data_IF_736342522981
#
_entry.id   IF_736342522981
#
_cell.length_a   1.000
_cell.length_b   1.000
_cell.length_c   1.000
_cell.angle_alpha   90.00
_cell.angle_beta   90.00
_cell.angle_gamma   90.00
#
_symmetry.space_group_name_H-M   'P 1'
#
loop_
_entity.id
_entity.type
_entity.pdbx_description
1 polymer ?
#
# COMPACT_ATOMS: atom_id res chain seq x y z
N UNK A 1 34.57 -7.41 -33.30
CA UNK A 1 33.49 -6.98 -33.02
C UNK A 1 32.27 -7.98 -32.83
N UNK A 2 31.95 -8.45 -31.66
CA UNK A 2 30.84 -8.95 -31.68
C UNK A 2 28.98 -8.01 -31.74
N UNK A 3 28.25 -9.24 -32.91
CA UNK A 3 27.02 -7.97 -32.52
C UNK A 3 26.07 -7.94 -31.29
N UNK A 4 25.45 -7.08 -31.24
CA UNK A 4 24.16 -7.04 -30.12
C UNK A 4 23.16 -7.63 -30.43
N UNK A 5 22.92 -9.00 -29.79
CA UNK A 5 21.43 -9.96 -29.63
C UNK A 5 20.73 -8.52 -29.10
N UNK A 6 19.51 -8.72 -29.72
CA UNK A 6 18.24 -7.88 -29.76
C UNK A 6 17.55 -8.82 -29.05
N UNK A 7 17.32 -8.88 -27.82
CA UNK A 7 16.18 -9.79 -27.08
C UNK A 7 14.73 -9.14 -26.84
N UNK A 8 14.31 -9.32 -27.80
CA UNK A 8 12.57 -8.83 -27.63
C UNK A 8 12.04 -9.75 -26.78
N UNK A 9 11.87 -8.92 -25.57
CA UNK A 9 10.75 -9.51 -24.93
C UNK A 9 9.18 -10.01 -25.34
N UNK A 10 9.19 -11.02 -25.64
CA UNK A 10 7.79 -11.60 -25.89
C UNK A 10 7.04 -11.46 -24.33
N UNK A 11 5.35 -10.58 -24.60
CA UNK A 11 4.66 -10.28 -23.74
C UNK A 11 3.99 -11.71 -23.85
N UNK A 12 3.30 -12.39 -23.20
CA UNK A 12 2.50 -13.48 -23.10
C UNK A 12 0.96 -12.89 -23.08
N UNK A 13 0.59 -13.88 -23.91
CA UNK A 13 -0.89 -13.52 -24.21
C UNK A 13 -2.03 -13.32 -23.15
N UNK A 14 -2.82 -12.17 -22.95
CA UNK A 14 -3.38 -11.88 -21.81
C UNK A 14 -4.79 -12.90 -21.69
N UNK A 15 -4.47 -13.36 -20.73
CA UNK A 15 -5.56 -14.29 -20.64
C UNK A 15 -7.10 -13.41 -20.21
N UNK A 16 -8.03 -13.43 -21.13
CA UNK A 16 -9.66 -12.86 -21.04
C UNK A 16 -9.74 -13.47 -19.50
N UNK A 17 -9.92 -12.53 -18.23
CA UNK A 17 -11.00 -12.84 -17.00
C UNK A 17 -12.15 -13.00 -17.56
N UNK A 18 -13.09 -13.86 -18.01
CA UNK A 18 -14.06 -13.42 -17.71
C UNK A 18 -15.27 -13.70 -16.70
N UNK A 19 -15.54 -12.23 -15.71
CA UNK A 19 -15.96 -12.12 -14.69
C UNK A 19 -17.25 -11.17 -15.22
N UNK A 20 -18.55 -11.51 -13.58
CA UNK A 20 -19.55 -11.07 -14.20
C UNK A 20 -19.81 -9.74 -14.63
N UNK A 21 -20.43 -9.25 -15.94
CA UNK A 21 -20.35 -7.84 -16.37
C UNK A 21 -21.59 -7.20 -15.59
N UNK A 22 -21.21 -6.43 -14.40
CA UNK A 22 -21.88 -5.39 -14.24
C UNK A 22 -22.21 -4.37 -14.94
N UNK A 23 -23.34 -3.82 -15.72
CA UNK A 23 -23.86 -2.75 -16.21
C UNK A 23 -24.26 -1.67 -15.86
N UNK A 24 -23.22 -1.06 -15.68
CA UNK A 24 -23.12 0.58 -14.83
C UNK A 24 -24.15 1.35 -16.32
N UNK A 25 -25.34 2.02 -15.77
CA UNK A 25 -26.37 2.68 -16.25
C UNK A 25 -25.45 4.28 -15.88
N UNK A 26 -25.06 4.68 -17.73
CA UNK A 26 -24.42 5.67 -17.60
C UNK A 26 -25.97 7.27 -17.46
N UNK A 27 -25.76 7.90 -16.56
CA UNK A 27 -26.67 9.33 -16.33
C UNK A 27 -25.79 10.36 -16.76
N UNK A 28 -26.05 10.91 -17.94
CA UNK A 28 -25.44 11.87 -18.28
C UNK A 28 -26.16 13.40 -17.61
N UNK A 29 -25.75 14.02 -16.52
CA UNK A 29 -25.85 15.25 -16.22
C UNK A 29 -25.27 16.66 -17.20
N UNK A 30 -25.62 17.02 -17.87
CA UNK A 30 -24.91 18.49 -18.86
C UNK A 30 -24.97 19.51 -17.70
N UNK A 31 -23.89 20.36 -17.63
CA UNK A 31 -23.71 21.42 -16.80
C UNK A 31 -22.79 22.57 -17.31
N UNK A 32 -23.11 23.95 -17.30
CA UNK A 32 -22.44 24.60 -18.20
C UNK A 32 -20.91 25.42 -17.50
N UNK A 33 -20.35 25.61 -18.21
CA UNK A 33 -18.53 26.30 -18.07
C UNK A 33 -18.67 27.43 -17.17
N UNK A 34 -17.85 27.41 -16.43
CA UNK A 34 -17.22 28.27 -15.79
C UNK A 34 -16.13 28.30 -15.23
N UNK A 35 -15.31 29.18 -16.21
CA UNK A 35 -13.75 29.39 -15.34
C UNK A 35 -13.66 29.95 -14.30
N UNK A 36 -13.18 29.23 -13.31
CA UNK A 36 -12.67 29.52 -12.10
C UNK A 36 -11.07 29.38 -11.60
N UNK A 37 -10.47 30.23 -11.32
CA UNK A 37 -9.20 30.15 -10.89
C UNK A 37 -8.55 29.30 -10.17
N UNK A 38 -8.19 27.86 -9.83
CA UNK A 38 -7.83 27.09 -9.29
C UNK A 38 -6.68 27.34 -8.19
N UNK A 39 -6.66 27.60 -6.95
CA UNK A 39 -5.92 27.46 -6.00
C UNK A 39 -5.51 25.80 -5.67
N UNK A 40 -4.35 25.90 -5.50
CA UNK A 40 -3.77 24.94 -5.06
C UNK A 40 -4.07 24.56 -3.59
N UNK A 41 -4.31 23.24 -3.01
CA UNK A 41 -4.51 23.30 -1.66
C UNK A 41 -5.09 22.92 -0.55
N UNK A 42 -6.93 22.52 -1.39
CA UNK A 42 -7.68 22.16 -0.77
C UNK A 42 -8.21 20.86 -1.19
N UNK A 43 -8.14 19.41 -0.58
CA UNK A 43 -9.01 18.36 -1.19
C UNK A 43 -10.30 18.41 -1.69
N UNK A 44 -10.59 18.48 -3.32
CA UNK A 44 -12.11 18.60 -3.65
C UNK A 44 -12.78 17.49 -2.75
N UNK A 45 -13.80 18.19 -2.41
CA UNK A 45 -15.32 17.14 -2.00
C UNK A 45 -15.61 16.23 -2.41
N UNK A 46 -14.70 15.80 -4.12
CA UNK A 46 -14.94 14.42 -4.42
C UNK A 46 -13.84 13.57 -3.80
N UNK A 47 -12.40 13.57 -3.90
CA UNK A 47 -11.81 13.32 -3.35
C UNK A 47 -11.97 12.54 -1.66
N UNK A 48 -12.87 13.74 -1.44
CA UNK A 48 -12.92 13.06 0.12
C UNK A 48 -13.72 11.97 -0.12
N UNK A 49 -14.51 12.24 -0.68
CA UNK A 49 -16.28 11.57 -1.04
C UNK A 49 -15.63 10.36 -1.46
N UNK A 50 -14.51 9.98 -2.40
CA UNK A 50 -14.01 9.01 -2.52
C UNK A 50 -13.00 7.94 -2.13
N UNK A 51 -12.62 8.75 -1.18
CA UNK A 51 -11.78 8.03 -0.30
C UNK A 51 -12.48 7.32 1.12
N UNK A 52 -13.63 8.55 1.42
CA UNK A 52 -14.87 7.96 2.29
C UNK A 52 -15.51 6.51 1.55
N UNK A 53 -16.15 6.49 0.06
CA UNK A 53 -16.32 5.49 -0.60
C UNK A 53 -15.87 4.06 -0.47
N UNK A 54 -14.29 4.41 -0.39
CA UNK A 54 -13.38 3.18 -0.66
C UNK A 54 -13.08 2.72 0.97
N UNK A 55 -12.91 3.18 1.67
CA UNK A 55 -13.24 3.26 3.60
C UNK A 55 -14.08 2.38 3.53
N UNK A 56 -15.38 2.85 3.08
CA UNK A 56 -16.69 2.38 3.48
C UNK A 56 -16.99 0.67 2.90
N UNK A 57 -16.40 0.41 1.48
CA UNK A 57 -16.08 -0.86 0.56
C UNK A 57 -14.85 -1.62 1.39
N UNK A 58 -14.57 -1.33 1.83
CA UNK A 58 -13.30 -2.05 2.75
C UNK A 58 -13.99 -2.32 3.93
N UNK A 59 -14.78 -1.75 4.60
CA UNK A 59 -15.22 -2.07 5.75
C UNK A 59 -16.55 -2.88 5.83
N UNK A 60 -17.12 -2.72 4.89
CA UNK A 60 -18.14 -3.00 4.20
C UNK A 60 -18.18 -5.10 3.74
N UNK A 61 -17.33 -4.97 3.08
CA UNK A 61 -16.64 -6.87 3.11
C UNK A 61 -17.35 -7.60 4.31
N UNK A 62 -17.22 -7.01 5.38
CA UNK A 62 -17.47 -7.48 6.62
C UNK A 62 -16.35 -7.93 7.49
N UNK A 63 -15.04 -7.92 6.65
CA UNK A 63 -13.61 -8.13 7.54
C UNK A 63 -12.77 -7.01 7.04
N UNK A 64 -12.64 -6.54 7.83
CA UNK A 64 -11.27 -5.25 7.93
C UNK A 64 -9.93 -6.04 7.44
N UNK A 65 -9.28 -4.82 6.77
CA UNK A 65 -8.71 -5.39 6.23
C UNK A 65 -7.31 -6.30 7.04
N UNK A 66 -6.58 -7.39 6.71
CA UNK A 66 -5.54 -8.43 7.21
C UNK A 66 -5.08 -7.73 7.89
N UNK A 67 -4.33 -8.07 9.09
CA UNK A 67 -3.32 -7.20 9.57
C UNK A 67 -2.34 -7.59 9.02
N UNK A 68 -1.57 -6.54 8.61
CA UNK A 68 -0.32 -7.10 7.66
C UNK A 68 1.13 -7.45 8.23
N UNK A 69 1.28 -8.18 9.52
CA UNK A 69 2.72 -8.57 10.01
C UNK A 69 1.97 -9.76 11.41
N UNK A 70 2.87 -11.18 11.09
CA UNK A 70 2.55 -11.74 12.33
C UNK A 70 2.50 -11.43 14.02
N UNK A 71 1.58 -11.44 14.84
CA UNK A 71 1.29 -10.59 15.96
C UNK A 71 2.20 -10.79 17.20
N UNK A 72 2.56 -12.31 16.65
CA UNK A 72 3.71 -12.43 17.50
C UNK A 72 4.98 -12.92 16.92
N UNK A 73 6.28 -12.55 17.58
CA UNK A 73 6.28 -12.12 19.38
C UNK A 73 6.11 -10.90 19.83
N UNK A 74 6.30 -9.94 18.66
CA UNK A 74 6.10 -8.57 19.24
C UNK A 74 4.70 -7.79 17.89
N UNK A 75 4.13 -7.22 18.99
CA UNK A 75 3.25 -6.43 17.99
C UNK A 75 2.69 -5.19 18.67
N UNK A 76 3.32 -3.76 18.65
CA UNK A 76 3.16 -2.48 19.25
C UNK A 76 2.76 -1.56 17.89
N UNK A 77 1.45 -1.34 17.81
CA UNK A 77 0.75 -0.68 17.05
C UNK A 77 0.78 1.03 17.75
N UNK A 78 1.47 1.84 16.77
CA UNK A 78 1.61 3.40 16.95
C UNK A 78 0.95 4.00 16.28
N UNK A 79 -0.27 4.77 16.84
CA UNK A 79 -0.93 5.43 16.15
C UNK A 79 -0.50 7.22 15.96
N UNK A 80 0.46 7.02 14.63
CA UNK A 80 1.31 7.83 14.28
C UNK A 80 1.13 8.35 12.54
N UNK A 81 0.02 7.95 12.35
CA UNK A 81 -0.35 8.50 10.74
C UNK A 81 -0.05 10.00 11.36
N UNK A 82 0.23 10.74 10.06
CA UNK A 82 -0.04 12.39 9.69
C UNK A 82 0.77 12.97 10.98
N UNK A 83 1.54 12.33 11.82
CA UNK A 83 2.60 12.83 12.73
C UNK A 83 3.72 13.37 11.85
N UNK A 84 4.89 14.04 13.01
CA UNK A 84 6.06 14.49 12.19
C UNK A 84 6.87 13.43 11.51
N UNK A 85 7.27 13.29 10.33
CA UNK A 85 8.33 12.02 9.86
C UNK A 85 9.90 12.44 10.30
N UNK A 86 10.12 11.41 10.85
CA UNK A 86 11.47 11.48 11.09
C UNK A 86 12.88 12.04 10.22
N UNK A 87 12.35 11.70 9.08
CA UNK A 87 13.03 11.96 7.39
C UNK A 87 13.42 13.32 6.80
N UNK A 88 14.19 14.26 7.36
CA UNK A 88 15.04 15.33 7.14
C UNK A 88 13.63 15.77 5.74
N UNK A 89 13.47 16.19 5.64
CA UNK A 89 12.63 17.12 4.77
C UNK A 89 11.44 16.20 4.25
N UNK A 90 10.93 15.02 4.79
CA UNK A 90 9.91 14.63 4.77
C UNK A 90 8.49 15.19 5.26
N UNK A 91 7.50 15.35 4.89
CA UNK A 91 6.11 15.85 5.23
C UNK A 91 5.82 15.54 6.40
N UNK A 92 4.24 15.12 6.34
CA UNK A 92 3.53 14.19 7.42
C UNK A 92 4.18 12.26 7.46
N UNK A 93 3.33 11.77 8.50
CA UNK A 93 4.44 10.54 8.15
C UNK A 93 2.99 10.12 7.06
N UNK A 94 3.48 9.14 6.53
CA UNK A 94 2.38 8.73 5.73
C UNK A 94 1.51 7.11 5.71
N UNK A 95 2.00 6.69 6.64
CA UNK A 95 1.39 5.02 7.12
C UNK A 95 1.26 5.26 8.83
N UNK A 96 1.44 3.62 8.95
CA UNK A 96 1.49 3.44 10.21
C UNK A 96 2.82 2.77 10.46
N UNK A 97 3.22 3.19 11.84
CA UNK A 97 4.59 1.80 11.91
C UNK A 97 4.03 0.59 13.11
N UNK A 98 3.86 -0.29 12.63
CA UNK A 98 4.21 -1.74 13.53
C UNK A 98 5.47 -2.26 14.44
N UNK A 99 5.80 -2.27 15.12
CA UNK A 99 6.61 -2.38 15.91
C UNK A 99 6.75 -4.21 15.79
N UNK A 100 7.67 -4.61 14.99
CA UNK A 100 8.01 -6.09 15.10
C UNK A 100 9.86 -6.55 15.60
N UNK A 101 9.85 -7.77 15.52
CA UNK A 101 11.11 -7.80 15.57
C UNK A 101 11.70 -8.20 14.65
N UNK A 102 13.10 -8.43 14.24
CA UNK A 102 13.76 -8.74 13.00
C UNK A 102 13.11 -10.49 12.53
N UNK A 103 12.52 -10.61 11.46
CA UNK A 103 12.48 -11.60 10.97
C UNK A 103 11.04 -12.10 10.81
N UNK A 104 9.94 -11.28 11.41
CA UNK A 104 8.98 -11.32 12.13
C UNK A 104 8.38 -11.22 10.53
N UNK A 105 6.94 -12.35 10.24
CA UNK A 105 6.39 -12.44 8.88
C UNK A 105 5.50 -11.22 8.33
N UNK A 106 5.66 -11.02 7.11
CA UNK A 106 4.98 -9.88 6.52
C UNK A 106 3.64 -10.55 5.67
N UNK A 107 2.79 -10.54 5.63
CA UNK A 107 1.69 -10.92 4.36
C UNK A 107 0.81 -9.88 3.50
N UNK A 108 0.59 -10.19 2.33
CA UNK A 108 -0.31 -9.47 1.85
C UNK A 108 -1.49 -9.27 2.29
N UNK A 109 -2.29 -7.84 2.51
CA UNK A 109 -3.37 -7.45 3.50
C UNK A 109 -4.85 -8.07 2.92
N UNK A 110 -4.55 -8.33 1.17
CA UNK A 110 -5.83 -7.97 0.13
C UNK A 110 -5.23 -8.77 -0.99
N UNK A 111 -6.16 -9.56 -1.78
CA UNK A 111 -5.53 -10.13 -3.21
C UNK A 111 -5.07 -8.72 -4.14
N UNK A 112 -4.25 -9.47 -4.99
CA UNK A 112 -3.61 -8.49 -5.94
C UNK A 112 -2.20 -9.08 -6.50
N UNK A 113 -1.71 -7.62 -6.74
CA UNK A 113 -0.61 -7.69 -8.05
C UNK A 113 0.71 -6.87 -7.09
N UNK A 114 1.98 -7.55 -6.83
CA UNK A 114 2.89 -6.89 -6.41
C UNK A 114 3.24 -6.02 -7.82
N UNK A 115 3.13 -4.48 -7.62
CA UNK A 115 3.38 -3.46 -8.44
C UNK A 115 4.34 -3.33 -8.58
N UNK A 116 5.50 -3.03 -7.47
CA UNK A 116 6.63 -2.53 -7.43
C UNK A 116 7.22 -3.11 -6.04
N UNK A 117 8.55 -3.54 -6.71
CA UNK A 117 10.21 -4.24 -5.31
C UNK A 117 11.20 -2.62 -5.30
N UNK A 118 10.81 -2.58 -4.07
CA UNK A 118 11.95 -1.39 -3.66
C UNK A 118 13.16 -2.05 -2.67
N UNK A 119 14.17 -2.16 -3.16
CA UNK A 119 15.59 -2.63 -3.01
C UNK A 119 16.49 -1.87 -2.86
N UNK A 120 16.90 -0.65 -3.01
CA UNK A 120 17.35 0.23 -2.48
C UNK A 120 17.67 0.28 -0.96
N UNK A 121 18.82 -0.05 -0.37
CA UNK A 121 19.32 0.34 1.28
C UNK A 121 19.35 1.59 1.68
N UNK A 122 19.68 2.36 0.71
CA UNK A 122 20.01 3.64 0.93
C UNK A 122 18.91 4.66 0.54
N UNK A 123 18.01 4.25 0.47
CA UNK A 123 16.44 5.30 0.27
C UNK A 123 15.78 4.98 0.99
N UNK A 124 14.45 5.97 1.66
CA UNK A 124 14.08 5.88 2.53
C UNK A 124 12.91 4.81 3.11
N UNK A 125 12.27 3.96 2.14
CA UNK A 125 11.54 2.96 1.65
C UNK A 125 12.76 1.65 2.84
N UNK A 126 14.26 1.71 2.32
CA UNK A 126 14.63 0.14 2.36
C UNK A 126 14.10 -0.54 1.23
N UNK A 127 14.12 -1.85 1.52
CA UNK A 127 13.45 -2.88 1.09
C UNK A 127 12.06 -3.00 1.49
N UNK A 128 11.21 -3.01 0.48
CA UNK A 128 9.57 -2.84 0.52
C UNK A 128 8.87 -3.11 -0.78
N UNK A 129 7.71 -3.81 -0.13
CA UNK A 129 6.96 -4.05 -0.98
C UNK A 129 5.34 -3.10 -1.62
N UNK A 130 5.29 -2.94 -3.22
CA UNK A 130 4.14 -2.14 -3.47
C UNK A 130 2.71 -3.00 -3.46
N UNK A 131 1.62 -3.66 -3.26
CA UNK A 131 0.46 -4.41 -3.70
C UNK A 131 -0.57 -3.63 -4.17
N UNK A 132 -0.87 -3.72 -5.51
CA UNK A 132 -1.86 -3.39 -5.81
C UNK A 132 -3.20 -4.64 -5.71
N UNK A 133 -4.03 -3.70 -5.24
CA UNK A 133 -5.48 -4.93 -4.65
C UNK A 133 -5.80 -4.93 -6.13
N UNK A 134 -7.02 -5.91 -5.77
CA UNK A 134 -8.44 -6.42 -6.75
C UNK A 134 -9.28 -4.97 -6.40
N UNK A 135 -9.12 -4.35 -5.57
CA UNK A 135 -10.64 -2.90 -4.47
C UNK A 135 -9.74 -1.26 -5.49
N UNK A 136 -8.74 -2.32 -6.19
CA UNK A 136 -7.85 -0.88 -6.55
C UNK A 136 -7.48 0.55 -5.33
N UNK A 137 -6.49 -0.40 -4.36
CA UNK A 137 -6.39 0.35 -3.22
C UNK A 137 -4.28 -0.18 -3.15
N UNK A 138 -3.76 0.99 -3.08
CA UNK A 138 -2.22 0.36 -3.34
C UNK A 138 -1.89 0.36 -1.73
N UNK A 139 -1.42 -0.64 -1.28
CA UNK A 139 -0.42 -0.80 -0.29
C UNK A 139 1.04 -0.47 -0.40
N UNK A 140 1.84 -0.56 0.86
CA UNK A 140 3.16 -0.02 1.06
C UNK A 140 3.49 -0.96 2.03
N UNK A 141 4.97 -1.82 2.03
CA UNK A 141 4.95 -2.42 2.98
C UNK A 141 6.58 -2.24 3.04
N UNK A 142 6.96 -0.95 3.95
CA UNK A 142 8.69 -0.19 3.87
C UNK A 142 9.41 -1.09 5.20
N UNK A 143 10.77 -1.11 5.18
CA UNK A 143 11.59 -1.60 6.09
C UNK A 143 11.73 -2.73 6.28
N UNK A 144 11.41 -3.56 5.44
CA UNK A 144 11.64 -5.38 5.80
C UNK A 144 13.29 -5.59 5.81
N UNK A 145 13.49 -6.58 6.09
CA UNK A 145 14.69 -7.17 6.46
C UNK A 145 14.86 -8.02 4.93
N UNK A 146 13.52 -8.61 4.40
CA UNK A 146 14.25 -9.69 3.37
C UNK A 146 13.14 -10.07 2.97
N UNK A 147 12.71 -10.67 1.38
CA UNK A 147 11.88 -10.98 0.53
C UNK A 147 10.74 -12.25 0.79
N UNK A 148 9.82 -12.72 0.92
CA UNK A 148 9.74 -14.13 0.63
C UNK A 148 9.98 -14.53 -0.56
N UNK A 149 10.93 -15.78 -0.54
CA UNK A 149 11.76 -16.59 -1.75
C UNK A 149 10.27 -16.31 -2.98
N UNK A 150 10.98 -16.40 -4.32
CA UNK A 150 10.27 -16.61 -5.05
C UNK A 150 9.27 -15.27 -5.80
N UNK A 151 9.04 -14.62 -4.54
CA UNK A 151 8.27 -12.58 -5.29
C UNK A 151 9.32 -12.15 -5.94
N UNK A 152 8.36 -11.79 -7.00
CA UNK A 152 8.93 -11.02 -8.00
C UNK A 152 7.78 -9.85 -8.28
N UNK A 153 8.67 -8.58 -8.82
CA UNK A 153 7.20 -7.77 -9.15
C UNK A 153 6.79 -8.22 -10.44
N UNK A 154 5.02 -7.99 -10.49
CA UNK A 154 4.31 -8.45 -11.43
C UNK A 154 3.44 -9.41 -10.99
N UNK A 155 4.28 -10.44 -10.17
CA UNK A 155 3.22 -11.74 -9.06
C UNK A 155 1.97 -11.49 -9.19
N UNK A 156 1.18 -12.37 -9.13
CA UNK A 156 -0.79 -12.06 -8.30
C UNK A 156 -0.25 -12.70 -6.86
N UNK A 157 -1.04 -12.38 -5.78
CA UNK A 157 -0.82 -12.95 -4.53
C UNK A 157 -1.86 -12.49 -3.92
N UNK A 158 -2.49 -13.54 -2.90
CA UNK A 158 -3.51 -13.62 -2.56
C UNK A 158 -3.19 -13.19 -1.32
N UNK A 159 -4.91 -12.61 -0.52
CA UNK A 159 -4.50 -12.38 1.25
C UNK A 159 -4.42 -13.24 2.12
N UNK A 160 -3.17 -12.74 3.06
CA UNK A 160 -2.71 -13.91 3.81
C UNK A 160 -1.47 -14.38 3.23
N UNK A 161 -1.16 -13.94 2.31
CA UNK A 161 0.03 -15.19 1.66
C UNK A 161 1.47 -14.34 2.03
N UNK A 162 2.57 -15.03 2.18
CA UNK A 162 3.61 -14.02 3.46
C UNK A 162 4.58 -13.62 2.01
N UNK A 163 5.01 -12.44 2.25
CA UNK A 163 5.46 -11.39 1.17
C UNK A 163 6.89 -11.11 1.55
N UNK A 164 6.98 -10.79 3.06
CA UNK A 164 8.53 -10.43 3.14
C UNK A 164 8.46 -11.01 4.65
N UNK A 165 9.52 -10.19 5.42
CA UNK A 165 9.74 -10.30 6.85
C UNK A 165 10.11 -8.81 7.52
N UNK A 166 9.49 -8.34 8.75
CA UNK A 166 10.37 -7.23 9.25
C UNK A 166 11.64 -6.66 9.33
N UNK A 167 11.99 -5.78 9.13
CA UNK A 167 13.17 -5.08 9.17
C UNK A 167 13.64 -3.74 9.41
N UNK A 168 14.48 -3.01 9.74
CA UNK A 168 14.77 -2.46 10.21
C UNK A 168 15.32 -1.25 8.71
N UNK A 169 15.48 -1.29 7.55
CA UNK A 169 16.36 -1.20 6.56
C UNK A 169 15.97 0.26 5.77
N UNK A 170 16.32 1.02 5.26
CA UNK A 170 16.15 2.59 4.87
C UNK A 170 16.55 3.29 5.66
N UNK A 171 15.36 4.14 6.10
CA UNK A 171 15.43 5.44 7.12
C UNK A 171 15.08 5.25 8.74
N UNK A 172 14.60 3.70 9.12
CA UNK A 172 14.57 3.29 10.09
C UNK A 172 16.16 3.11 11.16
N UNK A 173 15.04 3.58 12.54
CA UNK A 173 16.29 3.77 13.21
C UNK A 173 16.92 2.23 13.63
N UNK A 174 18.30 2.08 13.21
CA UNK A 174 19.03 0.77 13.62
C UNK A 174 18.73 0.02 14.98
N UNK A 175 18.24 -1.09 14.81
CA UNK A 175 17.36 -1.82 15.88
C UNK A 175 15.80 -1.29 16.46
N UNK A 176 15.26 -0.56 15.79
CA UNK A 176 13.81 0.20 15.60
C UNK A 176 13.31 -0.95 14.87
N UNK A 177 13.58 -1.81 15.00
CA UNK A 177 12.33 -2.48 13.98
C UNK A 177 10.73 -2.77 13.77
N UNK A 178 10.34 -2.80 12.89
CA UNK A 178 8.61 -2.31 12.69
C UNK A 178 8.34 -2.06 10.99
N UNK A 179 7.14 -2.45 10.82
CA UNK A 179 6.76 -2.53 9.56
C UNK A 179 6.23 -1.15 9.00
N UNK A 180 6.68 -0.11 8.63
CA UNK A 180 5.87 0.64 7.93
C UNK A 180 4.96 0.68 7.27
N UNK A 181 3.72 0.52 7.19
CA UNK A 181 2.14 -0.08 6.28
C UNK A 181 1.88 1.34 6.11
N UNK A 182 1.88 1.74 4.36
CA UNK A 182 0.75 2.89 4.07
C UNK A 182 -0.38 2.08 3.15
N UNK A 183 -1.60 2.64 3.42
CA UNK A 183 -3.08 2.57 2.49
C UNK A 183 -3.43 3.35 1.44
N UNK A 184 -3.39 3.37 0.33
CA UNK A 184 -3.61 4.59 -0.76
C UNK A 184 -4.27 4.27 -1.68
N UNK A 185 -5.94 4.88 -1.16
CA UNK A 185 -6.98 4.63 -1.96
C UNK A 185 -6.40 5.19 -3.59
N UNK A 186 -7.29 4.68 -4.86
CA UNK A 186 -7.52 5.21 -5.85
C UNK A 186 -6.81 4.71 -7.03
N UNK A 187 -7.64 5.00 -7.98
CA UNK A 187 -7.51 4.45 -9.33
C UNK A 187 -6.07 4.66 -9.90
N UNK A 188 -5.22 3.92 -10.46
CA UNK A 188 -3.93 4.31 -10.93
C UNK A 188 -3.97 5.63 -12.10
N UNK A 189 -2.88 6.30 -11.56
CA UNK A 189 -1.57 6.81 -12.72
C UNK A 189 -0.73 6.04 -12.43
N UNK A 190 -0.58 5.09 -13.13
CA UNK A 190 0.83 4.96 -13.58
C UNK A 190 2.31 5.20 -12.58
N UNK A 191 2.16 6.75 -12.37
CA UNK A 191 3.16 7.60 -11.51
C UNK A 191 2.63 8.64 -11.23
N UNK A 192 1.27 8.48 -9.43
CA UNK A 192 0.90 9.03 -9.09
C UNK A 192 0.67 9.09 -7.79
N UNK A 193 1.37 9.42 -6.34
CA UNK A 193 0.69 8.69 -5.42
C UNK A 193 -0.39 9.65 -5.11
N UNK A 194 -1.71 8.44 -4.77
CA UNK A 194 -2.72 8.71 -4.28
C UNK A 194 -2.14 9.05 -2.59
N UNK A 195 -2.99 10.34 -2.48
CA UNK A 195 -2.87 10.59 -1.07
C UNK A 195 -2.98 9.26 0.17
N UNK A 196 -2.09 9.32 0.75
CA UNK A 196 -2.11 8.42 1.98
C UNK A 196 -3.37 8.57 3.00
N UNK A 197 -4.45 7.59 3.51
CA UNK A 197 -5.13 7.23 4.04
C UNK A 197 -4.64 6.73 5.71
N UNK A 198 -5.29 7.11 6.84
CA UNK A 198 -4.73 6.76 8.00
C UNK A 198 -5.37 5.05 8.46
N UNK A 199 -4.24 4.03 7.69
CA UNK A 199 -4.59 2.69 8.14
C UNK A 199 -5.12 2.31 9.20
N UNK A 200 -4.83 2.65 10.85
CA UNK A 200 -5.47 2.26 11.72
C UNK A 200 -6.63 1.91 11.55
N UNK A 201 -7.97 2.79 11.14
CA UNK A 201 -9.14 2.17 11.73
C UNK A 201 -9.87 1.50 10.45
N UNK A 202 -8.74 0.66 9.38
CA UNK A 202 -8.95 -0.17 8.59
C UNK A 202 -8.70 -1.36 8.60
N UNK A 203 -7.63 -1.85 9.62
CA UNK A 203 -6.85 -2.94 10.05
C UNK A 203 -7.82 -3.30 11.25
N UNK A 204 -7.64 -5.03 10.90
CA UNK A 204 -8.33 -5.94 11.70
C UNK A 204 -7.20 -5.77 12.99
N UNK A 205 -6.87 -5.04 13.96
CA UNK A 205 -5.99 -5.16 14.91
C UNK A 205 -6.24 -6.48 16.07
N UNK A 206 -5.60 -7.68 15.60
CA UNK A 206 -5.00 -8.76 16.93
C UNK A 206 -5.23 -8.14 18.85
N UNK A 207 -6.20 -8.93 19.02
CA UNK A 207 -6.10 -7.98 20.48
C UNK A 207 -5.41 -8.46 21.08
N UNK A 208 -3.81 -9.58 20.35
CA UNK A 208 -2.99 -9.25 21.36
C UNK A 208 -1.71 -8.59 21.38
N UNK A 209 -1.99 -7.34 20.16
CA UNK A 209 -1.65 -6.22 19.99
C UNK A 209 -1.58 -4.89 20.90
N UNK A 210 -0.34 -4.44 21.28
CA UNK A 210 -0.65 -3.66 21.98
C UNK A 210 -0.73 -1.85 21.25
N UNK A 211 -1.46 -1.45 21.30
CA UNK A 211 -2.13 -0.19 20.90
C UNK A 211 -1.35 1.02 21.43
N UNK A 212 -1.20 2.21 21.14
CA UNK A 212 -0.40 3.13 21.92
C UNK A 212 -1.06 4.55 20.86
N UNK A 213 -1.62 5.27 21.70
CA UNK A 213 -2.30 6.47 21.43
C UNK A 213 -1.44 7.13 21.02
N UNK A 214 -1.70 8.09 20.39
CA UNK A 214 -1.66 9.41 19.61
C UNK A 214 -1.24 10.44 20.61
#
# INVERSE_FOLDING_TARGET
>A
TPAMDDHVIRRPPHRLWSGPRVRIALVVVAGAFGAGVVRADTPTIDQAAEASSIAERVVTSGDGLLFPIEPTPRCDVLNNFGGHSRAIGAGRHEGLDIGANVGQEVYAVEDGVLYRKWTDLSSAPGLGWGLWSVTDVKYRYFHLDSFAEGLEEGDEVVRGQLSGYGGDTGNATPGGWHLHFEVRPGPQPRYGSAEPVDPMPLLDIPSVCTVYPR
#
